data_IF_387533308982
#
_entry.id   IF_387533308982
#
_cell.length_a   1.000
_cell.length_b   1.000
_cell.length_c   1.000
_cell.angle_alpha   90.00
_cell.angle_beta   90.00
_cell.angle_gamma   90.00
#
_symmetry.space_group_name_H-M   'P 1'
#
loop_
_entity.id
_entity.type
_entity.pdbx_description
1 polymer ?
#
# COMPACT_ATOMS: atom_id res chain seq x y z
N UNK A 1 -20.65 -38.05 -39.36
CA UNK A 1 -19.65 -37.85 -38.64
C UNK A 1 -19.01 -36.05 -39.27
N UNK A 2 -19.56 -35.62 -40.36
CA UNK A 2 -19.61 -34.07 -40.40
C UNK A 2 -19.81 -33.14 -39.34
N UNK A 3 -21.50 -33.63 -39.04
CA UNK A 3 -21.67 -33.13 -37.99
C UNK A 3 -21.22 -33.09 -36.55
N UNK A 4 -20.64 -34.85 -36.48
CA UNK A 4 -20.11 -34.55 -35.10
C UNK A 4 -19.11 -33.98 -35.03
N UNK A 5 -17.71 -33.90 -36.40
CA UNK A 5 -16.51 -32.81 -36.40
C UNK A 5 -16.85 -31.28 -36.35
N UNK A 6 -18.22 -30.82 -36.73
CA UNK A 6 -18.69 -29.63 -36.43
C UNK A 6 -18.74 -29.07 -35.18
N UNK A 7 -19.39 -30.27 -34.43
CA UNK A 7 -19.59 -29.55 -32.87
C UNK A 7 -18.34 -29.71 -32.21
N UNK A 8 -17.31 -30.69 -32.48
CA UNK A 8 -16.35 -30.17 -31.78
C UNK A 8 -15.51 -29.16 -31.83
N UNK A 9 -15.32 -28.75 -33.11
CA UNK A 9 -14.46 -27.50 -33.43
C UNK A 9 -15.60 -26.36 -32.87
N UNK A 10 -16.43 -26.86 -32.62
CA UNK A 10 -17.27 -25.28 -31.90
C UNK A 10 -17.29 -25.75 -30.37
N UNK A 11 -16.98 -26.44 -30.19
CA UNK A 11 -16.90 -26.64 -28.18
C UNK A 11 -15.11 -25.90 -28.40
N UNK A 12 -14.46 -26.57 -29.36
CA UNK A 12 -12.85 -26.25 -28.69
C UNK A 12 -12.85 -24.63 -29.12
N UNK A 13 -13.50 -23.46 -30.17
CA UNK A 13 -13.97 -22.31 -30.43
C UNK A 13 -14.25 -22.11 -28.88
N UNK A 14 -14.98 -22.11 -29.00
CA UNK A 14 -15.64 -22.15 -27.00
C UNK A 14 -15.01 -21.96 -26.44
N UNK A 15 -14.20 -22.61 -25.95
CA UNK A 15 -13.56 -22.86 -24.77
C UNK A 15 -12.32 -22.65 -25.07
N UNK A 16 -11.74 -22.09 -25.90
CA UNK A 16 -10.37 -21.44 -26.77
C UNK A 16 -10.75 -19.96 -26.20
N UNK A 17 -12.04 -19.36 -26.77
CA UNK A 17 -12.19 -18.01 -26.28
C UNK A 17 -12.95 -17.88 -25.39
N UNK A 18 -13.06 -18.92 -24.31
CA UNK A 18 -13.44 -18.52 -22.72
C UNK A 18 -12.53 -18.29 -22.02
N UNK A 19 -10.76 -19.03 -22.02
CA UNK A 19 -9.68 -19.24 -21.94
C UNK A 19 -9.20 -17.78 -21.78
N UNK A 20 -9.26 -17.43 -23.32
CA UNK A 20 -8.44 -16.35 -23.80
C UNK A 20 -9.26 -14.95 -22.80
N UNK A 21 -10.69 -14.85 -22.77
CA UNK A 21 -11.10 -13.83 -22.31
C UNK A 21 -10.78 -14.03 -20.65
N UNK A 22 -10.47 -15.35 -19.80
CA UNK A 22 -10.62 -15.49 -18.97
C UNK A 22 -8.79 -14.56 -17.92
N UNK A 23 -7.89 -15.03 -18.80
CA UNK A 23 -6.58 -15.21 -19.13
C UNK A 23 -6.76 -13.22 -19.34
N UNK A 24 -6.89 -12.59 -20.35
CA UNK A 24 -6.97 -11.14 -20.26
C UNK A 24 -7.39 -10.30 -18.78
N UNK A 25 -8.73 -10.75 -18.68
CA UNK A 25 -9.32 -10.35 -17.23
C UNK A 25 -8.40 -10.54 -16.05
N UNK A 26 -7.92 -11.90 -15.81
CA UNK A 26 -7.29 -11.96 -14.40
C UNK A 26 -5.99 -11.16 -14.67
N UNK A 27 -5.06 -11.17 -16.22
CA UNK A 27 -4.09 -10.58 -16.11
C UNK A 27 -3.80 -9.16 -15.71
N UNK A 28 -5.18 -8.52 -16.62
CA UNK A 28 -5.53 -7.03 -16.23
C UNK A 28 -5.76 -6.72 -14.96
N UNK A 29 -6.49 -8.04 -14.13
CA UNK A 29 -6.69 -7.35 -12.93
C UNK A 29 -5.26 -7.68 -11.67
N UNK A 30 -5.08 -8.88 -12.13
CA UNK A 30 -3.26 -8.69 -11.75
C UNK A 30 -2.34 -7.30 -11.47
N UNK A 31 -2.54 -7.11 -13.31
CA UNK A 31 -1.66 -5.50 -13.30
C UNK A 31 -1.88 -4.50 -12.52
N UNK A 32 -3.61 -3.99 -12.17
CA UNK A 32 -4.07 -2.89 -11.00
C UNK A 32 -3.93 -3.33 -9.80
N UNK A 33 -3.12 -4.58 -9.29
CA UNK A 33 -3.16 -5.27 -7.90
C UNK A 33 -1.36 -4.46 -8.00
N UNK A 34 -0.40 -4.69 -9.15
CA UNK A 34 1.16 -4.59 -9.23
C UNK A 34 1.46 -3.17 -8.95
N UNK A 35 0.01 -2.20 -9.65
CA UNK A 35 0.22 -1.15 -9.82
C UNK A 35 0.09 -0.16 -8.51
N UNK A 36 -1.31 -1.12 -8.14
CA UNK A 36 -1.32 0.14 -6.56
C UNK A 36 -0.07 -0.39 -5.54
N UNK A 37 0.24 -1.47 -5.58
CA UNK A 37 1.55 -2.01 -4.70
C UNK A 37 2.79 -0.52 -4.72
N UNK A 38 2.80 -0.45 -6.26
CA UNK A 38 4.25 0.47 -6.64
C UNK A 38 3.51 1.73 -5.77
N UNK A 39 2.18 2.11 -6.18
CA UNK A 39 1.71 3.43 -5.54
C UNK A 39 1.88 3.44 -3.99
N UNK A 40 1.53 2.58 -3.06
CA UNK A 40 1.96 2.24 -1.86
C UNK A 40 3.50 2.47 -1.53
N UNK A 41 4.59 1.90 -2.61
CA UNK A 41 5.74 2.19 -2.26
C UNK A 41 6.15 3.44 -2.55
N UNK A 42 5.47 4.29 -3.66
CA UNK A 42 5.84 5.96 -3.85
C UNK A 42 5.62 6.91 -2.68
N UNK A 43 4.59 6.54 -1.99
CA UNK A 43 3.62 7.17 -1.06
C UNK A 43 4.72 6.71 0.28
N UNK A 44 5.42 5.74 0.47
CA UNK A 44 6.22 5.45 1.30
C UNK A 44 7.91 5.77 1.28
N UNK A 45 7.78 5.52 -0.01
CA UNK A 45 9.49 6.55 -0.72
C UNK A 45 9.24 8.07 -0.33
N UNK A 46 8.36 8.69 -0.59
CA UNK A 46 8.30 9.97 -0.49
C UNK A 46 8.17 10.55 1.17
N UNK A 47 7.45 9.64 1.74
CA UNK A 47 7.98 9.46 3.25
C UNK A 47 8.82 9.71 4.41
N UNK A 48 9.67 8.76 3.38
CA UNK A 48 11.04 8.48 3.91
C UNK A 48 11.94 10.13 3.60
N UNK A 49 12.05 10.10 2.39
CA UNK A 49 12.63 11.28 1.65
C UNK A 49 12.50 12.99 2.62
N UNK A 50 11.03 12.57 3.45
CA UNK A 50 10.69 13.88 4.21
C UNK A 50 12.05 13.76 5.94
N UNK A 51 11.89 13.18 6.26
CA UNK A 51 12.39 12.64 7.36
C UNK A 51 14.24 13.18 7.30
N UNK A 52 14.92 12.70 6.21
CA UNK A 52 16.24 13.47 6.32
C UNK A 52 16.19 15.26 6.36
N UNK A 53 15.11 15.53 5.08
CA UNK A 53 15.24 17.20 5.19
C UNK A 53 14.45 17.54 6.56
N UNK A 54 13.41 16.93 7.59
CA UNK A 54 13.25 17.67 8.86
C UNK A 54 14.03 17.52 9.98
N UNK A 55 15.06 16.52 9.95
CA UNK A 55 16.39 16.24 10.40
C UNK A 55 16.96 17.26 10.49
N UNK A 56 17.48 17.34 9.19
CA UNK A 56 18.23 18.89 8.37
C UNK A 56 17.99 20.03 9.73
N UNK A 57 16.82 20.28 8.92
CA UNK A 57 16.05 21.57 9.72
C UNK A 57 16.01 21.80 10.80
N UNK A 58 15.59 20.70 12.11
CA UNK A 58 15.74 20.18 13.21
C UNK A 58 17.27 20.65 13.83
N UNK A 59 18.22 20.32 13.11
CA UNK A 59 19.41 20.42 13.80
C UNK A 59 20.06 21.99 13.49
N UNK A 60 19.40 22.40 12.32
CA UNK A 60 20.32 23.65 12.62
C UNK A 60 19.91 24.73 13.44
N UNK A 61 18.77 24.35 14.53
CA UNK A 61 18.60 24.87 15.72
C UNK A 61 18.86 24.16 16.98
N UNK A 62 19.41 22.86 17.16
CA UNK A 62 19.85 22.31 17.83
C UNK A 62 21.25 22.12 17.80
N UNK A 63 22.42 22.98 17.85
CA UNK A 63 23.80 23.21 17.84
C UNK A 63 24.73 21.96 18.59
N UNK A 64 23.95 21.01 19.39
CA UNK A 64 24.53 20.52 20.58
C UNK A 64 23.48 19.02 21.15
N UNK A 65 23.05 18.35 20.45
CA UNK A 65 22.86 16.79 21.11
C UNK A 65 23.08 15.54 20.28
N UNK A 66 23.53 14.79 20.45
CA UNK A 66 23.43 13.13 19.57
C UNK A 66 22.21 12.74 20.08
N UNK A 67 21.13 12.57 19.36
CA UNK A 67 19.97 11.80 19.54
C UNK A 67 19.32 10.83 18.54
N UNK A 68 19.54 9.72 19.34
CA UNK A 68 19.42 8.34 18.16
C UNK A 68 18.20 7.77 18.18
N UNK A 69 17.30 8.88 18.28
CA UNK A 69 15.76 8.35 17.73
C UNK A 69 15.12 9.43 17.02
N UNK A 70 15.20 9.61 15.48
CA UNK A 70 14.29 10.97 14.60
C UNK A 70 13.25 11.15 15.07
N UNK A 71 12.68 11.10 15.47
CA UNK A 71 10.73 10.63 15.17
C UNK A 71 10.48 11.32 17.16
N UNK A 72 10.70 10.21 17.66
CA UNK A 72 10.72 10.29 19.18
C UNK A 72 11.31 11.87 20.14
N UNK A 73 12.27 12.06 19.08
CA UNK A 73 13.21 13.19 19.49
C UNK A 73 12.60 14.49 19.36
N UNK A 74 11.95 14.76 18.32
CA UNK A 74 11.67 15.80 17.62
C UNK A 74 10.35 16.30 18.27
N UNK A 75 9.33 15.76 19.00
CA UNK A 75 8.61 16.13 20.36
C UNK A 75 9.15 16.69 21.30
N UNK A 76 10.04 16.39 22.40
CA UNK A 76 10.53 16.87 22.97
C UNK A 76 11.84 18.06 22.59
N UNK A 77 12.03 18.07 21.32
CA UNK A 77 13.31 19.50 20.65
C UNK A 77 11.94 20.57 20.71
N UNK A 78 11.08 20.32 20.30
CA UNK A 78 9.80 21.56 19.55
C UNK A 78 9.40 22.39 20.95
N UNK A 79 9.43 21.41 21.83
CA UNK A 79 9.08 22.13 23.53
C UNK A 79 10.00 23.13 23.76
N UNK A 80 11.70 22.81 23.66
CA UNK A 80 12.65 23.46 23.99
C UNK A 80 13.33 24.53 23.20
N UNK A 81 12.50 23.93 22.22
CA UNK A 81 12.85 25.29 20.57
C UNK A 81 11.55 26.51 20.50
N UNK A 82 10.75 26.72 21.13
CA UNK A 82 9.36 27.34 20.36
C UNK A 82 10.02 28.44 19.18
N UNK A 83 11.49 28.85 18.77
CA UNK A 83 11.24 29.43 17.54
C UNK A 83 11.02 28.44 16.26
N UNK A 84 11.57 27.36 16.57
CA UNK A 84 11.10 26.26 15.55
C UNK A 84 9.43 26.11 15.61
N UNK A 85 8.98 26.19 16.17
CA UNK A 85 7.14 25.98 15.93
C UNK A 85 7.10 27.26 14.89
N UNK A 86 7.59 28.35 14.85
CA UNK A 86 7.70 29.61 13.87
C UNK A 86 8.79 29.54 12.49
N UNK A 87 9.04 28.45 12.16
CA UNK A 87 9.81 28.14 11.19
C UNK A 87 8.49 27.52 9.97
N UNK A 88 9.25 28.42 8.95
CA UNK A 88 8.12 27.74 7.71
C UNK A 88 8.55 26.64 7.24
N UNK A 89 9.89 26.62 7.17
CA UNK A 89 10.46 25.14 6.61
C UNK A 89 10.01 23.96 7.55
N UNK A 90 10.18 24.08 8.57
CA UNK A 90 9.78 23.05 9.76
C UNK A 90 7.99 22.62 9.91
N UNK A 91 7.49 23.94 10.32
CA UNK A 91 5.84 23.44 9.71
C UNK A 91 5.25 22.96 8.40
N UNK A 92 6.02 23.50 7.22
CA UNK A 92 5.64 23.24 5.40
C UNK A 92 6.24 21.57 5.84
N UNK A 93 7.03 20.65 6.30
CA UNK A 93 7.58 19.89 6.62
C UNK A 93 6.81 18.71 7.17
N UNK A 94 6.36 19.51 8.57
CA UNK A 94 5.27 18.79 9.01
C UNK A 94 4.01 18.41 8.87
N UNK A 95 3.34 19.41 8.01
CA UNK A 95 2.09 19.13 7.65
C UNK A 95 2.10 18.42 6.14
N UNK A 96 3.14 18.52 5.45
CA UNK A 96 3.76 17.44 4.41
C UNK A 96 3.93 15.84 5.04
N UNK A 97 4.64 15.68 6.43
CA UNK A 97 4.32 14.47 6.68
C UNK A 97 3.44 13.82 7.68
N UNK A 98 2.67 14.91 7.99
CA UNK A 98 0.97 14.40 8.57
C UNK A 98 -0.13 14.20 6.74
N UNK A 99 -0.27 14.61 5.84
CA UNK A 99 -0.21 14.44 4.98
C UNK A 99 -0.07 13.54 4.01
N UNK A 100 1.04 13.28 3.87
CA UNK A 100 1.75 11.43 3.43
C UNK A 100 1.42 10.13 4.27
N UNK A 101 1.03 10.68 5.47
CA UNK A 101 0.08 9.53 6.27
C UNK A 101 -0.99 9.37 5.89
N UNK A 102 -2.05 10.44 5.60
CA UNK A 102 -3.60 10.58 5.07
C UNK A 102 -3.10 9.44 3.57
N UNK A 103 -2.14 9.96 2.45
CA UNK A 103 -1.85 9.20 1.16
C UNK A 103 -1.27 8.06 1.44
N UNK A 104 -0.65 7.13 2.26
CA UNK A 104 -0.46 6.06 2.84
C UNK A 104 -1.78 5.13 2.68
N UNK A 105 -2.15 5.85 3.91
CA UNK A 105 -3.48 4.99 4.50
C UNK A 105 -4.64 5.05 3.06
N UNK A 106 -4.62 5.95 2.05
CA UNK A 106 -5.78 6.02 0.83
C UNK A 106 -4.77 5.07 0.31
N UNK A 107 -3.83 4.71 -0.37
CA UNK A 107 -2.81 3.99 -1.13
C UNK A 107 -3.02 2.73 -0.55
N UNK A 108 -2.81 2.45 -0.03
CA UNK A 108 -3.07 0.95 1.23
C UNK A 108 -4.68 0.47 0.68
N UNK A 109 -5.50 1.10 0.93
CA UNK A 109 -7.35 0.99 1.08
C UNK A 109 -7.26 0.72 -0.85
N UNK A 110 -6.69 1.07 -1.64
CA UNK A 110 -6.87 1.11 -2.92
C UNK A 110 -6.01 -0.15 -3.55
N UNK A 111 -5.01 -0.57 -2.43
CA UNK A 111 -4.35 -1.63 -3.14
C UNK A 111 -5.58 -2.65 -2.93
N UNK A 112 -6.00 -2.57 -1.14
CA UNK A 112 -6.40 -4.05 -0.57
C UNK A 112 -8.12 -3.77 -1.70
N UNK A 113 -8.47 -3.20 -2.37
CA UNK A 113 -9.46 -3.10 -3.28
C UNK A 113 -9.22 -3.85 -4.34
N UNK A 114 -7.89 -3.29 -5.17
CA UNK A 114 -7.61 -3.93 -6.19
C UNK A 114 -7.56 -5.83 -6.00
N UNK A 115 -6.65 -6.05 -4.90
CA UNK A 115 -6.26 -7.48 -4.55
C UNK A 115 -7.84 -8.36 -4.31
N UNK A 116 -8.66 -7.55 -3.88
CA UNK A 116 -10.27 -7.94 -3.73
C UNK A 116 -10.91 -7.97 -4.95
N UNK A 117 -10.75 -7.26 -5.83
CA UNK A 117 -11.11 -7.44 -7.43
C UNK A 117 -10.19 -8.53 -7.89
N UNK A 118 -8.97 -8.60 -8.15
CA UNK A 118 -8.87 -9.53 -8.37
C UNK A 118 -8.70 -11.43 -7.86
N UNK A 119 -8.65 -11.30 -6.66
CA UNK A 119 -9.30 -12.34 -5.99
C UNK A 119 -10.54 -13.04 -6.48
N UNK A 120 -11.67 -11.75 -6.45
CA UNK A 120 -13.03 -12.30 -6.68
C UNK A 120 -12.77 -12.90 -7.96
N UNK A 121 -12.30 -12.04 -9.09
CA UNK A 121 -12.25 -13.26 -10.45
C UNK A 121 -11.73 -14.18 -10.84
N UNK A 122 -10.27 -14.64 -9.56
CA UNK A 122 -9.83 -15.92 -9.65
C UNK A 122 -10.80 -17.07 -9.09
N UNK A 123 -11.86 -17.07 -8.25
CA UNK A 123 -12.63 -17.46 -7.37
C UNK A 123 -14.23 -17.61 -8.19
N UNK A 124 -13.95 -16.53 -8.80
CA UNK A 124 -15.87 -16.91 -10.19
C UNK A 124 -15.75 -17.30 -11.16
N UNK A 125 -16.68 -18.07 -11.78
CA UNK A 125 -16.46 -18.67 -12.90
C UNK A 125 -16.04 -17.94 -14.47
N UNK A 126 -15.26 -17.43 -15.61
CA UNK A 126 -14.65 -18.72 -15.49
C UNK A 126 -13.02 -18.77 -15.16
N UNK A 127 -12.87 -17.83 -14.19
CA UNK A 127 -11.75 -17.51 -13.67
C UNK A 127 -11.18 -18.45 -12.29
N UNK A 128 -12.12 -19.03 -12.02
CA UNK A 128 -12.08 -20.52 -10.99
C UNK A 128 -11.42 -22.08 -11.65
N UNK A 129 -11.86 -21.73 -12.73
CA UNK A 129 -11.07 -23.15 -13.68
C UNK A 129 -9.87 -22.96 -14.30
N UNK A 130 -9.66 -21.90 -15.09
CA UNK A 130 -8.91 -21.61 -16.00
C UNK A 130 -7.63 -20.69 -15.01
N UNK A 131 -7.69 -19.95 -14.32
CA UNK A 131 -6.97 -19.62 -13.33
C UNK A 131 -5.89 -20.75 -12.98
N UNK A 132 -6.07 -21.63 -12.27
CA UNK A 132 -4.90 -22.48 -11.30
C UNK A 132 -4.14 -22.94 -12.88
N UNK A 133 -4.75 -23.39 -13.63
CA UNK A 133 -4.07 -23.47 -15.00
C UNK A 133 -3.28 -23.51 -15.72
N UNK A 134 -4.03 -21.47 -15.35
CA UNK A 134 -2.89 -20.71 -16.01
C UNK A 134 -1.68 -20.13 -14.78
N UNK A 135 -1.67 -20.84 -13.73
CA UNK A 135 -0.95 -20.14 -12.55
C UNK A 135 -0.94 -18.51 -12.30
N UNK A 136 -2.33 -18.50 -12.04
CA UNK A 136 -2.69 -17.38 -11.40
C UNK A 136 -2.91 -17.76 -9.97
N UNK A 137 -2.27 -17.54 -8.98
CA UNK A 137 -2.60 -17.52 -7.11
C UNK A 137 -3.04 -16.35 -6.48
N UNK A 138 -3.94 -16.57 -5.56
CA UNK A 138 -4.27 -15.09 -4.93
C UNK A 138 -3.38 -14.11 -4.10
N UNK A 139 -3.55 -12.99 -4.40
CA UNK A 139 -3.14 -12.07 -4.01
C UNK A 139 -3.22 -11.51 -2.28
N UNK A 140 -2.19 -11.67 -1.47
CA UNK A 140 -2.38 -11.02 -0.01
C UNK A 140 -2.65 -9.65 0.23
N UNK A 141 -3.26 -9.37 0.58
CA UNK A 141 -4.38 -8.20 1.19
C UNK A 141 -2.84 -7.39 2.56
N UNK A 142 -2.98 -6.04 2.32
CA UNK A 142 -2.46 -5.69 3.07
C UNK A 142 -2.61 -5.48 4.24
N UNK A 143 -2.16 -6.10 5.55
CA UNK A 143 -2.12 -6.49 6.56
C UNK A 143 -1.70 -5.06 7.45
N UNK A 144 -2.29 -5.13 8.92
CA UNK A 144 -1.90 -3.72 9.57
C UNK A 144 -0.68 -4.76 10.86
N UNK A 145 0.01 -4.32 11.22
CA UNK A 145 0.88 -4.69 12.04
C UNK A 145 0.61 -5.41 13.42
N UNK A 146 0.76 -6.32 13.59
CA UNK A 146 -0.33 -7.04 14.98
C UNK A 146 -0.02 -6.18 16.34
N UNK A 147 1.28 -5.03 16.17
CA UNK A 147 0.95 -4.23 17.18
C UNK A 147 -0.15 -3.30 17.37
N UNK A 148 -0.74 -2.83 16.01
CA UNK A 148 -1.44 -1.85 15.48
C UNK A 148 -3.03 -2.57 16.49
N UNK A 149 -2.90 -3.63 16.66
CA UNK A 149 -4.82 -4.72 17.09
C UNK A 149 -4.45 -4.05 18.67
N UNK A 150 -3.33 -3.67 19.17
CA UNK A 150 -2.91 -3.72 20.58
C UNK A 150 -3.62 -2.07 21.04
N UNK A 151 -5.19 -1.50 21.54
CA UNK A 151 -5.01 -0.34 21.88
C UNK A 151 -4.07 -0.11 22.99
N UNK A 152 -2.98 1.06 22.79
CA UNK A 152 -2.45 1.27 24.01
C UNK A 152 -3.33 1.74 25.01
N UNK A 153 -3.08 0.96 25.97
CA UNK A 153 -4.06 1.84 27.76
C UNK A 153 -3.36 3.24 27.36
N UNK A 154 -4.22 3.84 27.54
CA UNK A 154 -3.45 5.53 27.36
C UNK A 154 -3.33 5.37 29.52
N UNK A 155 -4.41 4.74 30.12
CA UNK A 155 -4.15 4.95 31.45
C UNK A 155 -2.82 4.60 31.86
N UNK A 156 -2.13 3.70 31.25
CA UNK A 156 -0.97 3.35 32.07
C UNK A 156 0.46 4.43 31.03
N UNK A 157 0.27 5.11 29.84
CA UNK A 157 0.82 6.25 29.48
C UNK A 157 0.51 7.41 30.34
N UNK A 158 -0.43 7.76 31.31
CA UNK A 158 -0.72 8.89 32.11
C UNK A 158 -0.23 8.33 33.51
N UNK A 159 0.22 7.54 33.46
CA UNK A 159 0.73 7.06 34.85
C UNK A 159 2.27 7.24 35.55
N UNK A 160 3.14 7.93 34.20
CA UNK A 160 4.69 7.83 34.65
C UNK A 160 4.61 9.49 34.29
#
# INVERSE_FOLDING_TARGET
>A
MKKIFLAVIAVIVVLAGGLMLSYNGLAGSKEAVETAEADVDTMLQRRADLIPNLVSTVKSYTKHEKGDSALSGLKVVVENYPELKSDTTYVGLMDELSGSENRISVARKDYNEAVKAYNTRLVKFPGNVFGSMLGFEKASYFEADASAADTPDVGDMLAE
#
